data_IF_808570847463
#
_entry.id   IF_808570847463
#
_cell.length_a   1.000
_cell.length_b   1.000
_cell.length_c   1.000
_cell.angle_alpha   90.00
_cell.angle_beta   90.00
_cell.angle_gamma   90.00
#
_symmetry.space_group_name_H-M   'P 1'
#
loop_
_entity.id
_entity.type
_entity.pdbx_description
1 polymer ?
#
# COMPACT_ATOMS: atom_id res chain seq x y z
N UNK A 1 11.33 7.14 -8.17
CA UNK A 1 9.82 7.98 -8.51
C UNK A 1 9.29 8.53 -7.20
N UNK A 2 8.38 9.78 -7.38
CA UNK A 2 8.56 10.61 -6.22
C UNK A 2 7.04 10.48 -6.22
N UNK A 3 6.46 10.73 -5.13
CA UNK A 3 5.05 10.92 -5.27
C UNK A 3 4.60 12.46 -4.94
N UNK A 4 4.02 13.51 -5.88
CA UNK A 4 3.72 14.78 -5.75
C UNK A 4 2.27 14.81 -5.55
N UNK A 5 1.82 15.53 -4.58
CA UNK A 5 1.10 15.95 -3.95
C UNK A 5 0.49 17.76 -3.14
N UNK A 6 -0.84 17.99 -3.15
CA UNK A 6 -0.85 19.08 -2.60
C UNK A 6 -1.44 19.09 -1.42
N UNK A 7 -1.05 19.90 -0.16
CA UNK A 7 -1.21 20.41 0.78
C UNK A 7 -1.87 21.57 1.08
N UNK A 8 -2.91 22.39 1.25
CA UNK A 8 -3.24 23.75 0.96
C UNK A 8 -2.30 24.35 -0.11
N UNK A 9 -2.57 24.07 -1.44
CA UNK A 9 -1.92 24.62 -2.71
C UNK A 9 -0.34 24.66 -2.45
N UNK A 10 -0.11 23.83 -1.83
CA UNK A 10 1.68 23.40 -1.55
C UNK A 10 1.71 22.13 -2.34
N UNK A 11 3.07 22.10 -3.25
CA UNK A 11 3.25 20.75 -3.44
C UNK A 11 4.35 20.30 -2.51
N UNK A 12 3.89 19.23 -2.08
CA UNK A 12 5.04 18.33 -1.32
C UNK A 12 5.40 17.46 -2.17
N UNK A 13 6.45 16.55 -2.04
CA UNK A 13 7.05 15.37 -2.60
C UNK A 13 7.52 14.52 -1.51
N UNK A 14 7.11 12.79 -1.94
CA UNK A 14 7.49 12.01 -0.93
C UNK A 14 8.24 10.71 -2.27
N UNK A 15 9.58 10.61 -1.37
CA UNK A 15 10.61 9.61 -1.79
C UNK A 15 10.25 7.84 -1.43
N UNK A 16 10.14 7.05 -1.55
CA UNK A 16 10.17 6.07 -1.03
C UNK A 16 10.98 6.25 0.27
N UNK A 17 11.88 6.21 0.61
CA UNK A 17 13.44 6.54 1.62
C UNK A 17 12.71 7.23 2.75
N UNK A 18 11.65 8.85 2.48
CA UNK A 18 11.37 9.39 3.49
C UNK A 18 10.09 8.34 4.31
N UNK A 19 9.20 7.64 3.63
CA UNK A 19 8.61 6.62 3.79
C UNK A 19 9.10 5.86 4.65
N UNK A 20 9.77 4.83 4.60
CA UNK A 20 11.06 4.15 5.13
C UNK A 20 11.49 4.99 6.07
N UNK A 21 12.05 5.91 6.55
CA UNK A 21 12.29 6.47 6.75
C UNK A 21 11.28 6.71 8.52
N UNK A 22 10.26 7.30 8.01
CA UNK A 22 9.08 7.40 8.96
C UNK A 22 8.27 6.04 9.80
N UNK A 23 8.62 4.74 9.06
CA UNK A 23 8.03 3.46 9.29
C UNK A 23 9.11 2.78 10.21
N UNK A 24 10.15 2.52 9.54
CA UNK A 24 11.24 1.77 10.33
C UNK A 24 11.34 0.64 9.87
N UNK A 25 12.25 -0.30 10.34
CA UNK A 25 12.80 -1.60 9.13
C UNK A 25 12.23 -2.68 9.20
N UNK A 26 10.53 -2.68 9.97
CA UNK A 26 10.40 -4.06 10.49
C UNK A 26 9.10 -4.81 9.54
N UNK A 27 8.89 -3.37 8.63
CA UNK A 27 7.55 -4.20 7.61
C UNK A 27 7.33 -3.90 5.91
N UNK A 28 8.89 -3.77 5.45
CA UNK A 28 9.42 -3.04 4.22
C UNK A 28 7.89 -2.97 2.99
N UNK A 29 7.69 -4.15 2.79
CA UNK A 29 6.81 -5.05 2.07
C UNK A 29 5.40 -4.32 2.19
N UNK A 30 4.49 -3.74 3.41
CA UNK A 30 3.79 -2.96 3.86
C UNK A 30 3.68 -1.90 3.12
N UNK A 31 4.98 -1.26 3.73
CA UNK A 31 5.44 0.67 3.08
C UNK A 31 5.53 0.42 1.37
N UNK A 32 6.23 -0.33 1.03
CA UNK A 32 6.09 -0.99 -0.77
C UNK A 32 4.83 -0.97 -1.29
N UNK A 33 3.90 -2.47 -0.28
CA UNK A 33 2.51 -2.22 -1.03
C UNK A 33 2.03 -0.70 -1.53
N UNK A 34 1.84 0.01 -0.15
CA UNK A 34 1.32 1.48 -0.18
C UNK A 34 1.42 2.67 -1.29
N UNK A 35 3.04 2.62 -1.02
CA UNK A 35 3.39 3.59 -2.25
C UNK A 35 3.15 3.19 -3.60
N UNK A 36 3.21 1.98 -3.92
CA UNK A 36 2.90 1.59 -4.80
C UNK A 36 1.46 1.85 -5.61
N UNK A 37 0.35 1.84 -4.60
CA UNK A 37 -0.74 1.72 -4.45
C UNK A 37 -0.92 3.33 -4.98
N UNK A 38 -0.19 4.78 -4.48
CA UNK A 38 -0.47 5.71 -4.52
C UNK A 38 0.08 6.09 -6.03
N UNK A 39 1.16 5.62 -5.92
CA UNK A 39 2.02 5.76 -7.38
C UNK A 39 0.95 4.95 -9.05
N UNK A 40 0.03 4.26 -8.58
CA UNK A 40 -1.21 4.07 -9.20
C UNK A 40 -2.10 4.95 -9.34
N UNK A 41 -2.72 5.16 -8.43
CA UNK A 41 -4.06 5.60 -8.05
C UNK A 41 -3.99 7.13 -8.19
N UNK A 42 -3.06 7.77 -7.86
CA UNK A 42 -3.24 9.32 -7.72
C UNK A 42 -2.87 10.23 -9.37
N UNK A 43 -2.30 9.43 -10.31
CA UNK A 43 -2.67 9.90 -11.46
C UNK A 43 -4.08 9.97 -12.10
N UNK A 44 -4.87 9.35 -11.70
CA UNK A 44 -6.24 8.78 -12.03
C UNK A 44 -7.25 9.47 -10.86
N UNK A 45 -7.13 10.21 -10.26
CA UNK A 45 -7.16 10.91 -9.30
C UNK A 45 -7.37 12.95 -9.53
N UNK A 46 -6.65 12.85 -10.16
CA UNK A 46 -6.02 14.29 -10.52
C UNK A 46 -4.35 14.07 -11.19
N UNK A 47 -4.49 15.79 -11.78
CA UNK A 47 -3.14 15.96 -12.63
C UNK A 47 -2.06 16.13 -10.96
N UNK A 48 -0.84 15.36 -11.83
CA UNK A 48 0.61 15.52 -10.59
C UNK A 48 0.68 16.89 -10.00
N UNK A 49 0.37 16.59 -8.70
CA UNK A 49 0.81 17.91 -7.72
C UNK A 49 -0.89 18.84 -7.02
N UNK A 50 -1.70 18.00 -8.05
CA UNK A 50 -2.60 19.01 -8.18
C UNK A 50 -4.31 17.93 -6.76
N UNK A 51 -3.53 16.91 -6.49
CA UNK A 51 -4.37 16.20 -5.68
C UNK A 51 -4.40 16.19 -4.22
N UNK A 52 -5.23 16.91 -3.60
CA UNK A 52 -4.91 17.92 -2.28
C UNK A 52 -5.08 15.88 -1.56
N UNK A 53 -3.94 16.04 -0.68
CA UNK A 53 -3.90 14.96 0.15
C UNK A 53 -4.66 14.52 1.53
N UNK A 54 -5.38 15.80 1.77
CA UNK A 54 -6.19 15.81 2.65
C UNK A 54 -7.54 15.20 2.91
N UNK A 55 -8.31 15.50 1.34
CA UNK A 55 -8.97 15.02 0.46
C UNK A 55 -9.19 13.78 0.20
N UNK A 56 -7.66 12.79 0.26
CA UNK A 56 -7.79 11.66 -0.21
C UNK A 56 -8.63 10.93 0.98
N UNK A 57 -9.66 9.89 0.83
CA UNK A 57 -10.25 8.34 1.56
C UNK A 57 -9.71 7.72 0.95
N UNK A 58 -9.35 6.48 1.98
CA UNK A 58 -8.54 5.30 2.02
C UNK A 58 -9.30 4.85 2.50
N UNK A 59 -9.69 3.41 1.96
CA UNK A 59 -10.48 2.20 2.27
C UNK A 59 -9.41 0.99 1.95
N UNK A 60 -9.30 -0.16 2.94
CA UNK A 60 -8.29 -1.02 2.21
C UNK A 60 -8.61 -2.51 3.41
N UNK A 61 -8.60 -3.60 2.74
CA UNK A 61 -8.42 -5.11 3.59
C UNK A 61 -7.56 -5.56 4.36
N UNK A 62 -6.41 -4.54 3.64
CA UNK A 62 -5.07 -4.80 4.51
C UNK A 62 -4.90 -4.19 5.52
N UNK A 63 -4.17 -4.76 6.35
CA UNK A 63 -3.81 -4.52 7.91
C UNK A 63 -2.55 -4.43 8.57
N UNK A 64 -1.25 -4.35 7.68
CA UNK A 64 -0.30 -4.18 7.92
C UNK A 64 0.58 -2.95 8.43
N UNK A 65 1.17 -2.55 9.05
CA UNK A 65 1.33 -1.58 9.89
C UNK A 65 2.24 -0.18 8.89
N UNK A 66 2.86 -0.47 7.60
CA UNK A 66 3.53 0.05 6.79
C UNK A 66 2.47 0.44 5.59
N UNK A 67 1.43 -0.44 5.50
CA UNK A 67 0.40 0.69 4.49
C UNK A 67 -0.31 1.44 5.52
N UNK A 68 -0.59 1.05 7.04
CA UNK A 68 -1.00 2.38 7.46
C UNK A 68 -0.06 3.84 8.06
N UNK A 69 1.38 3.46 7.91
CA UNK A 69 2.16 4.48 8.21
C UNK A 69 2.60 5.46 6.74
N UNK A 70 2.32 4.77 5.66
CA UNK A 70 2.56 5.43 4.53
C UNK A 70 1.25 6.35 3.81
N UNK A 71 0.37 5.39 4.32
CA UNK A 71 -1.19 6.67 4.22
C UNK A 71 -1.58 7.83 5.32
N UNK A 72 -0.81 7.37 6.81
CA UNK A 72 -0.72 8.57 7.50
C UNK A 72 0.73 9.87 7.00
N UNK A 73 1.56 9.55 6.76
CA UNK A 73 3.01 10.17 6.37
C UNK A 73 2.26 10.79 5.17
N UNK A 74 1.81 10.21 3.83
CA UNK A 74 1.96 10.39 2.97
C UNK A 74 0.04 11.76 2.41
N UNK A 75 -0.88 11.02 3.13
CA UNK A 75 -2.07 11.30 2.60
C UNK A 75 -2.27 12.16 4.43
N UNK A 76 -2.22 12.18 5.37
CA UNK A 76 -2.72 12.22 6.93
C UNK A 76 -4.03 11.55 7.17
N UNK A 77 -4.29 10.69 6.53
CA UNK A 77 -5.40 9.75 6.51
C UNK A 77 -6.00 9.46 7.96
N UNK A 78 -5.08 8.66 8.72
CA UNK A 78 -5.03 8.02 9.73
C UNK A 78 -5.71 8.99 10.68
N UNK A 79 -4.67 10.03 11.14
CA UNK A 79 -4.90 11.27 11.89
C UNK A 79 -6.39 11.94 11.87
N UNK A 80 -6.72 12.12 10.67
CA UNK A 80 -7.66 12.92 10.44
C UNK A 80 -9.22 11.72 9.74
N UNK A 81 -9.07 10.72 10.49
CA UNK A 81 -10.31 9.86 10.12
C UNK A 81 -10.77 9.80 8.44
N UNK A 82 -9.74 9.69 7.85
CA UNK A 82 -9.74 9.04 6.74
C UNK A 82 -9.36 7.76 5.76
N UNK A 83 -8.75 7.13 6.85
CA UNK A 83 -8.08 5.61 6.60
C UNK A 83 -9.38 4.53 6.90
N UNK A 84 -9.75 3.77 6.31
CA UNK A 84 -10.45 2.89 7.00
C UNK A 84 -10.25 1.19 6.67
N UNK A 85 -9.86 0.19 7.83
CA UNK A 85 -9.78 -0.91 7.36
C UNK A 85 -10.87 -2.00 7.33
N UNK A 86 -11.54 -2.39 6.39
CA UNK A 86 -12.66 -2.53 5.99
C UNK A 86 -12.57 -4.56 5.45
N UNK A 87 -13.30 -5.33 6.63
CA UNK A 87 -13.15 -6.81 5.80
C UNK A 87 -13.92 -6.98 4.60
N UNK A 88 -15.14 -5.90 4.57
CA UNK A 88 -16.01 -6.35 3.31
C UNK A 88 -15.28 -5.67 2.15
N UNK A 89 -14.03 -5.34 1.95
CA UNK A 89 -13.26 -5.22 0.83
C UNK A 89 -12.60 -6.74 0.67
N UNK A 90 -12.29 -7.55 1.11
CA UNK A 90 -12.00 -9.06 0.73
C UNK A 90 -12.56 -9.52 -0.46
N UNK A 91 -11.12 -9.72 -1.14
CA UNK A 91 -11.67 -10.72 -2.01
C UNK A 91 -11.34 -12.21 -2.21
N UNK A 92 -12.21 -12.44 -1.44
CA UNK A 92 -12.37 -14.21 -0.90
C UNK A 92 -11.88 -14.84 -2.27
N UNK A 93 -12.05 -14.36 -2.85
CA UNK A 93 -12.52 -15.23 -4.75
C UNK A 93 -11.16 -15.02 -5.20
N UNK A 94 -10.22 -14.80 -4.62
CA UNK A 94 -8.92 -14.71 -4.94
C UNK A 94 -7.72 -14.99 -4.29
N UNK A 95 -8.54 -16.02 -3.21
CA UNK A 95 -7.66 -16.86 -2.18
C UNK A 95 -6.62 -15.87 -0.87
N UNK A 96 -5.94 -16.78 -0.44
CA UNK A 96 -5.99 -16.12 1.03
C UNK A 96 -4.67 -15.33 0.89
N UNK A 97 -3.80 -15.80 -0.35
CA UNK A 97 -2.89 -14.79 -0.42
C UNK A 97 -2.82 -13.36 -0.93
N UNK A 98 -4.20 -13.50 -1.88
CA UNK A 98 -4.03 -12.08 -2.45
C UNK A 98 -5.54 -11.31 -1.47
N UNK A 99 -6.16 -12.13 -1.48
CA UNK A 99 -7.57 -11.29 -0.74
C UNK A 99 -7.78 -10.00 -0.03
N UNK A 100 -6.64 -9.76 0.78
CA UNK A 100 -6.25 -8.36 1.39
C UNK A 100 -5.78 -7.44 0.86
N UNK A 101 -5.27 -7.79 -0.65
CA UNK A 101 -4.37 -6.95 -1.20
C UNK A 101 -5.26 -5.64 -2.25
N UNK A 102 -6.56 -5.11 -1.67
CA UNK A 102 -7.16 -4.27 -1.90
C UNK A 102 -7.63 -2.93 -1.73
N UNK A 103 -7.19 -1.93 -2.29
CA UNK A 103 -7.75 -1.10 -1.97
C UNK A 103 -8.43 0.30 -2.62
N UNK A 104 -9.45 1.03 -1.97
CA UNK A 104 -10.10 2.26 -2.48
C UNK A 104 -9.42 3.48 -2.09
N UNK A 105 -9.48 4.43 -3.29
CA UNK A 105 -9.24 5.86 -2.77
C UNK A 105 -10.39 6.80 -3.80
N UNK A 106 -11.07 7.64 -2.99
CA UNK A 106 -11.79 8.27 -2.83
C UNK A 106 -11.00 9.85 -2.98
N UNK A 107 -11.57 10.70 -3.82
CA UNK A 107 -10.78 11.77 -3.95
C UNK A 107 -12.04 13.01 -4.66
N UNK A 108 -12.59 13.69 -3.67
CA UNK A 108 -13.90 14.27 -4.57
C UNK A 108 -14.91 13.33 -4.86
N UNK A 109 -14.97 13.72 -6.60
CA UNK A 109 -15.86 12.28 -7.20
C UNK A 109 -15.29 11.61 -7.61
N UNK A 110 -14.15 11.40 -7.81
CA UNK A 110 -13.62 9.98 -7.99
C UNK A 110 -13.51 8.77 -6.99
N UNK A 111 -13.19 8.03 -7.27
CA UNK A 111 -13.38 6.56 -6.89
C UNK A 111 -11.82 5.83 -7.81
N UNK A 112 -11.08 4.97 -7.26
CA UNK A 112 -10.42 4.30 -7.91
C UNK A 112 -10.19 3.03 -6.81
N UNK A 113 -10.57 2.10 -7.60
CA UNK A 113 -10.29 0.76 -7.06
C UNK A 113 -8.82 -0.23 -7.20
N UNK A 114 -8.37 -0.55 -6.63
CA UNK A 114 -7.24 -1.15 -7.18
C UNK A 114 -6.80 -2.52 -6.37
N UNK A 115 -6.54 -3.27 -7.16
CA UNK A 115 -6.17 -4.84 -6.43
C UNK A 115 -4.86 -5.14 -6.99
N UNK A 116 -4.22 -5.83 -6.37
CA UNK A 116 -2.76 -6.68 -6.70
C UNK A 116 -2.87 -7.59 -7.78
N UNK A 117 -1.90 -8.25 -8.64
CA UNK A 117 -1.60 -8.88 -9.25
C UNK A 117 -1.05 -9.97 -8.73
N UNK A 118 -0.95 -11.56 -9.33
CA UNK A 118 0.04 -12.05 -9.08
C UNK A 118 1.11 -12.04 -8.75
N UNK A 119 2.08 -13.20 -8.21
CA UNK A 119 3.74 -12.65 -8.30
C UNK A 119 4.61 -11.99 -7.43
N UNK A 120 3.66 -10.81 -6.66
CA UNK A 120 4.10 -10.01 -5.69
C UNK A 120 4.31 -10.33 -4.48
N UNK A 121 3.11 -11.18 -4.21
CA UNK A 121 2.99 -12.00 -2.88
C UNK A 121 3.21 -13.66 -3.22
N UNK A 122 3.65 -13.82 -2.27
CA UNK A 122 3.86 -15.61 -2.11
C UNK A 122 3.10 -16.32 -1.34
N UNK A 123 3.24 -17.30 -1.24
CA UNK A 123 2.37 -18.39 -0.48
C UNK A 123 3.27 -18.83 0.72
N UNK A 124 4.86 -18.69 0.68
CA UNK A 124 5.98 -18.81 1.38
C UNK A 124 5.70 -17.71 2.50
N UNK A 125 5.41 -16.37 1.96
CA UNK A 125 5.42 -15.04 3.23
C UNK A 125 4.28 -15.52 3.64
N UNK A 126 3.28 -15.83 3.16
CA UNK A 126 1.69 -15.99 3.72
C UNK A 126 1.98 -16.75 5.14
N UNK A 127 2.38 -17.89 4.53
CA UNK A 127 2.59 -19.26 5.18
C UNK A 127 3.07 -19.14 6.51
N UNK A 128 4.34 -18.26 6.46
CA UNK A 128 5.54 -18.25 7.40
C UNK A 128 5.07 -16.91 8.56
N UNK A 129 4.30 -15.94 7.64
CA UNK A 129 3.52 -14.70 8.62
C UNK A 129 2.46 -15.26 9.27
N UNK A 130 1.79 -16.35 8.68
CA UNK A 130 0.82 -16.39 9.94
C UNK A 130 1.12 -17.60 10.84
N UNK A 131 2.58 -18.34 10.72
CA UNK A 131 2.74 -19.49 11.98
C UNK A 131 2.58 -18.47 13.06
N UNK A 132 2.16 -18.95 14.19
CA UNK A 132 1.90 -18.57 15.83
C UNK A 132 3.64 -19.05 16.25
N UNK A 133 3.80 -19.88 16.36
CA UNK A 133 5.89 -19.89 16.72
C UNK A 133 6.25 -20.07 15.64
N UNK A 134 7.60 -19.28 15.55
CA UNK A 134 8.44 -19.38 14.47
C UNK A 134 9.57 -19.91 15.17
N UNK A 135 10.53 -20.52 14.40
CA UNK A 135 11.98 -20.73 14.45
C UNK A 135 12.79 -19.57 14.57
N UNK A 136 14.09 -19.40 14.93
CA UNK A 136 14.99 -18.41 14.80
C UNK A 136 15.26 -18.49 13.22
N UNK A 137 15.63 -19.54 12.82
CA UNK A 137 15.76 -19.46 11.21
C UNK A 137 14.51 -18.78 10.19
N UNK A 138 13.23 -19.47 10.64
CA UNK A 138 12.19 -19.20 10.36
C UNK A 138 11.74 -17.52 10.04
N UNK A 139 12.13 -16.68 11.63
CA UNK A 139 12.40 -15.28 11.41
C UNK A 139 13.35 -14.79 10.45
N UNK A 140 14.67 -15.56 10.54
CA UNK A 140 15.42 -15.25 9.75
C UNK A 140 14.80 -14.86 8.35
N UNK A 141 14.38 -15.92 7.88
CA UNK A 141 13.96 -16.27 6.50
C UNK A 141 12.70 -15.58 6.39
N UNK A 142 11.83 -15.12 7.45
CA UNK A 142 10.10 -14.43 6.74
C UNK A 142 11.59 -13.03 6.70
N UNK A 143 11.84 -12.29 7.54
CA UNK A 143 12.48 -11.03 7.14
C UNK A 143 13.84 -10.48 5.97
N UNK A 144 13.99 -11.87 5.32
CA UNK A 144 14.48 -11.86 4.09
C UNK A 144 13.30 -11.51 3.32
N UNK A 145 12.24 -12.64 3.12
CA UNK A 145 10.85 -12.50 2.30
C UNK A 145 10.36 -11.04 2.65
N UNK A 146 10.13 -10.53 3.72
CA UNK A 146 9.93 -9.21 3.67
C UNK A 146 10.41 -8.63 2.47
N UNK A 147 11.59 -8.42 2.38
CA UNK A 147 12.38 -7.66 2.00
C UNK A 147 12.38 -8.08 0.31
N UNK A 148 12.66 -8.96 -0.03
CA UNK A 148 12.23 -9.78 -1.36
C UNK A 148 11.09 -9.21 -1.96
N UNK A 149 9.88 -9.32 -0.71
CA UNK A 149 8.96 -8.53 -1.31
C UNK A 149 8.73 -7.16 -1.96
N UNK A 150 9.42 -6.34 -0.90
CA UNK A 150 9.62 -5.02 -0.99
C UNK A 150 10.48 -4.41 -2.60
N UNK A 151 11.33 -5.24 -2.74
CA UNK A 151 12.33 -5.45 -3.58
C UNK A 151 11.58 -5.19 -4.67
N UNK A 152 10.78 -6.51 -4.86
CA UNK A 152 10.20 -7.01 -6.05
C UNK A 152 8.99 -5.74 -6.66
N UNK A 153 8.39 -5.73 -5.24
CA UNK A 153 7.42 -4.13 -5.72
C UNK A 153 7.82 -2.93 -6.21
N UNK A 154 9.06 -2.76 -5.67
CA UNK A 154 9.49 -1.26 -6.19
C UNK A 154 10.22 -1.21 -7.69
N UNK A 155 10.81 -2.59 -8.09
CA UNK A 155 11.42 -2.55 -9.27
C UNK A 155 10.22 -2.57 -10.33
N UNK A 156 9.23 -2.80 -9.87
CA UNK A 156 7.87 -2.97 -11.18
C UNK A 156 7.43 -1.87 -11.37
N UNK A 157 6.74 -1.03 -12.21
CA UNK A 157 5.80 -0.23 -12.36
C UNK A 157 4.24 -0.56 -11.89
N UNK A 158 3.95 0.47 -10.92
CA UNK A 158 2.26 0.30 -10.65
C UNK A 158 1.53 -0.07 -11.45
N UNK A 159 1.36 0.34 -12.62
CA UNK A 159 0.14 -0.25 -13.13
C UNK A 159 0.51 -2.36 -14.09
N UNK A 160 1.92 -2.61 -13.33
CA UNK A 160 2.29 -3.98 -13.35
C UNK A 160 1.86 -4.46 -12.15
N UNK A 161 2.04 -3.64 -11.06
CA UNK A 161 1.04 -4.20 -9.47
C UNK A 161 0.49 -4.42 -9.31
N UNK A 162 -0.51 -3.27 -9.69
CA UNK A 162 -1.81 -3.13 -9.40
C UNK A 162 -2.71 -2.55 -10.73
N UNK A 163 -4.05 -3.49 -10.63
CA UNK A 163 -4.83 -3.63 -11.47
C UNK A 163 -5.80 -2.58 -11.43
N UNK A 164 -6.52 -1.22 -11.74
CA UNK A 164 -7.68 -0.60 -11.72
C UNK A 164 -8.52 -1.64 -12.25
N UNK A 165 -9.99 -1.51 -11.22
CA UNK A 165 -10.67 -2.54 -11.28
C UNK A 165 -12.50 -1.51 -11.34
N UNK A 166 -13.16 -1.48 -12.47
CA UNK A 166 -14.17 -0.93 -12.02
C UNK A 166 -15.26 -1.41 -11.66
N UNK A 167 -15.91 -0.96 -10.66
CA UNK A 167 -17.73 -1.55 -10.26
C UNK A 167 -18.12 -2.28 -11.37
#
# INVERSE_FOLDING_TARGET
>A
MTLKLADQGKILAFDIDDVMLYHGPGFPGGVAHAYKVLERALPLLGEEGTVERRDVRVGTAHRGPGVRDTMEMVLRAVTEDRFTVDSALERTDRGETLERYVFELGYRDNLVRLEIREGFVTDEFIQLGRKASRTDAEDVRLTALKQEMADRLLAAPADQVYDVVGD
#
